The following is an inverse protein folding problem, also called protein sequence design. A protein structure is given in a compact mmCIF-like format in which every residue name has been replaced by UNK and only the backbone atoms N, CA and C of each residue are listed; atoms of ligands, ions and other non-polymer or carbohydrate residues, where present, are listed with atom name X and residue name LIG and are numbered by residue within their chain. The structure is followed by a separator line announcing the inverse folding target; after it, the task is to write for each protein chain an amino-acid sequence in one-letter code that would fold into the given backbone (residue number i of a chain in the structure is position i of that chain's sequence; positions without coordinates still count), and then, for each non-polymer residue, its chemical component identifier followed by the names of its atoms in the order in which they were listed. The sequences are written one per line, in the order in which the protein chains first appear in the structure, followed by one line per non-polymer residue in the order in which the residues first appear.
data_IF_247549394319
#
_entry.id   IF_247549394319
#
_cell.length_a   1.000
_cell.length_b   1.000
_cell.length_c   1.000
_cell.angle_alpha   90.00
_cell.angle_beta   90.00
_cell.angle_gamma   90.00
#
_symmetry.space_group_name_H-M   'P 1'
#
loop_
_entity.id
_entity.type
_entity.pdbx_description
1 polymer ?
#
# COMPACT_ATOMS: atom_id res chain seq x y z
N UNK A 1 21.09 16.84 12.55
CA UNK A 1 20.86 17.34 11.00
C UNK A 1 19.95 18.40 11.01
N UNK A 2 19.51 19.42 10.21
CA UNK A 2 18.17 19.88 9.45
C UNK A 2 17.80 19.39 7.87
N UNK A 3 16.57 18.90 8.47
CA UNK A 3 15.87 18.75 7.03
C UNK A 3 14.51 19.24 6.78
N UNK A 4 13.85 19.86 5.84
CA UNK A 4 12.55 19.88 4.98
C UNK A 4 11.38 18.83 5.36
N UNK A 5 10.07 18.99 6.13
CA UNK A 5 9.38 17.87 5.97
C UNK A 5 8.09 18.95 6.12
N UNK A 6 7.11 17.67 5.99
CA UNK A 6 5.76 18.24 6.26
C UNK A 6 4.84 17.19 7.49
N UNK A 7 4.76 18.32 8.10
CA UNK A 7 4.86 17.69 9.94
C UNK A 7 2.71 18.35 9.89
N UNK A 8 2.38 17.19 10.45
CA UNK A 8 0.85 17.11 11.02
C UNK A 8 0.51 17.32 12.73
N UNK A 9 0.59 18.56 13.02
CA UNK A 9 0.63 18.93 14.48
C UNK A 9 -0.94 18.43 15.05
N UNK A 10 -2.01 18.29 13.98
CA UNK A 10 -3.84 17.76 14.99
C UNK A 10 -3.68 17.08 13.62
N UNK A 11 -4.70 16.29 14.44
CA UNK A 11 -5.97 15.65 13.31
C UNK A 11 -7.16 16.61 11.99
N UNK A 12 -6.82 16.53 11.19
CA UNK A 12 -7.95 17.22 10.26
C UNK A 12 -7.34 18.58 10.02
N UNK A 13 -6.08 18.82 10.26
CA UNK A 13 -5.58 20.05 10.11
C UNK A 13 -4.30 19.67 8.79
N UNK A 14 -4.10 20.79 7.44
CA UNK A 14 -3.59 20.85 6.90
C UNK A 14 -2.23 20.32 7.35
N UNK A 15 -1.21 19.58 6.60
CA UNK A 15 0.38 19.86 7.00
C UNK A 15 1.36 20.89 6.53
N UNK A 16 1.95 21.32 7.73
CA UNK A 16 2.98 22.26 7.52
C UNK A 16 4.64 21.95 6.93
N UNK A 17 4.73 22.45 5.81
CA UNK A 17 6.22 22.52 5.30
C UNK A 17 6.81 23.26 5.84
N UNK A 18 7.83 22.80 6.79
CA UNK A 18 8.67 23.47 7.62
C UNK A 18 9.84 22.62 8.02
N UNK A 19 11.45 23.18 8.44
CA UNK A 19 12.26 22.80 9.13
C UNK A 19 12.20 22.13 10.24
N UNK A 20 12.51 20.65 10.55
CA UNK A 20 12.70 20.03 11.27
C UNK A 20 14.29 19.49 12.00
N UNK A 21 14.81 19.22 13.05
CA UNK A 21 15.74 18.84 13.43
C UNK A 21 15.62 17.39 13.35
N UNK A 22 16.62 16.28 12.64
CA UNK A 22 16.46 15.01 12.53
C UNK A 22 18.19 15.04 12.89
N UNK A 23 17.96 13.92 14.04
CA UNK A 23 18.95 12.56 14.49
C UNK A 23 19.86 12.01 13.93
N UNK A 24 21.14 11.69 13.20
CA UNK A 24 21.53 10.63 12.67
C UNK A 24 21.34 9.04 13.26
N UNK A 25 21.49 8.16 12.60
CA UNK A 25 21.55 7.14 12.46
C UNK A 25 22.20 5.91 13.90
N UNK A 26 21.23 5.74 14.87
CA UNK A 26 22.00 5.20 15.72
C UNK A 26 22.22 3.04 15.29
N UNK A 27 22.39 2.81 16.35
CA UNK A 27 22.58 1.33 15.69
C UNK A 27 21.82 0.43 15.21
N UNK A 28 21.87 -0.59 14.18
CA UNK A 28 20.97 -0.75 13.51
C UNK A 28 19.91 0.00 12.64
N UNK A 29 20.56 1.59 12.39
CA UNK A 29 19.34 1.92 11.61
C UNK A 29 20.05 2.68 10.42
N UNK A 30 19.62 3.10 9.54
CA UNK A 30 19.68 4.33 8.29
C UNK A 30 19.28 5.09 8.09
N UNK A 31 20.09 6.26 7.91
CA UNK A 31 19.56 7.27 7.26
C UNK A 31 19.52 7.75 5.56
N UNK A 32 18.38 7.86 5.16
CA UNK A 32 17.64 7.81 4.27
C UNK A 32 17.48 9.10 3.63
N UNK A 33 18.27 9.74 2.33
CA UNK A 33 17.47 11.00 1.51
C UNK A 33 16.42 10.61 0.69
N UNK A 34 15.06 10.60 0.84
CA UNK A 34 13.97 10.48 0.28
C UNK A 34 14.34 11.10 -1.20
N UNK A 35 13.98 10.57 -2.36
CA UNK A 35 14.04 11.58 -3.64
C UNK A 35 12.32 11.76 -4.36
N UNK A 36 11.48 11.22 -4.08
CA UNK A 36 10.17 11.04 -4.29
C UNK A 36 9.23 9.94 -3.13
N UNK A 37 7.99 10.22 -3.22
CA UNK A 37 7.52 10.21 -2.09
C UNK A 37 5.79 9.56 -2.98
N UNK A 38 5.08 8.68 -2.31
CA UNK A 38 3.45 9.03 -2.94
C UNK A 38 2.34 9.35 -1.86
N UNK A 39 1.76 9.89 -2.10
CA UNK A 39 0.13 10.25 -1.75
C UNK A 39 -0.65 9.15 -1.31
N UNK A 40 -0.73 8.76 -0.34
CA UNK A 40 -1.85 7.23 -0.21
C UNK A 40 -2.99 7.66 0.84
N UNK A 41 -4.22 6.55 0.92
CA UNK A 41 -5.44 6.68 1.59
C UNK A 41 -4.89 6.42 2.70
N UNK A 42 -4.32 5.69 3.32
CA UNK A 42 -3.68 5.44 4.29
C UNK A 42 -3.11 6.56 5.28
N UNK A 43 -2.16 7.45 4.16
CA UNK A 43 -1.97 8.46 5.31
C UNK A 43 -2.91 9.51 5.56
N UNK A 44 -4.02 9.58 4.65
CA UNK A 44 -5.22 10.43 4.68
C UNK A 44 -6.38 10.17 5.85
N UNK A 45 -6.64 8.83 6.22
CA UNK A 45 -7.25 8.19 6.99
C UNK A 45 -6.68 8.66 8.55
N UNK A 46 -5.47 8.44 8.66
CA UNK A 46 -4.45 8.63 9.81
C UNK A 46 -4.98 10.16 9.89
N UNK A 47 -4.68 11.18 8.92
CA UNK A 47 -4.56 12.75 9.06
C UNK A 47 -5.86 13.25 9.25
N UNK A 48 -7.34 12.29 8.46
CA UNK A 48 -8.45 13.08 8.87
C UNK A 48 -8.54 12.95 10.42
N UNK A 49 -8.13 11.67 11.11
CA UNK A 49 -8.49 11.83 12.40
C UNK A 49 -9.48 10.56 12.88
N UNK A 50 -9.69 9.72 11.53
CA UNK A 50 -10.40 8.46 11.31
C UNK A 50 -9.78 7.46 11.70
N UNK A 51 -8.26 7.44 11.91
CA UNK A 51 -7.49 6.37 13.03
C UNK A 51 -7.81 6.46 14.23
N UNK A 52 -8.33 6.01 15.47
CA UNK A 52 -8.23 6.08 16.41
C UNK A 52 -7.02 5.64 17.03
N UNK A 53 -5.73 5.07 16.12
CA UNK A 53 -4.48 5.10 16.88
C UNK A 53 -3.22 6.32 16.39
N UNK A 54 -3.86 7.40 15.43
CA UNK A 54 -3.44 8.30 14.88
C UNK A 54 -2.40 8.69 16.27
N UNK A 55 -1.27 9.54 15.84
CA UNK A 55 -0.28 10.34 16.77
C UNK A 55 0.06 11.85 16.41
N UNK A 56 -0.17 12.43 17.19
CA UNK A 56 0.61 14.22 16.65
C UNK A 56 1.21 14.50 17.49
N UNK A 57 2.00 15.91 16.93
CA UNK A 57 2.51 15.58 15.39
C UNK A 57 3.23 14.86 15.29
N UNK A 58 3.57 14.50 14.12
CA UNK A 58 3.49 13.31 12.90
C UNK A 58 4.39 13.65 12.17
N UNK A 59 5.56 13.08 11.12
CA UNK A 59 5.66 12.90 9.37
C UNK A 59 5.11 12.14 9.36
N UNK A 60 4.38 12.53 8.00
CA UNK A 60 3.28 11.02 7.86
C UNK A 60 4.26 10.39 5.89
N UNK A 61 3.91 9.81 5.60
CA UNK A 61 4.28 9.37 4.65
C UNK A 61 4.90 7.61 4.79
N UNK A 62 4.40 6.62 4.03
CA UNK A 62 5.27 5.43 3.80
C UNK A 62 5.39 4.64 2.57
N UNK A 63 5.07 5.58 1.35
CA UNK A 63 5.46 5.24 -0.31
C UNK A 63 6.56 6.03 -0.74
N UNK A 64 8.29 5.63 0.04
CA UNK A 64 9.40 6.70 -0.30
C UNK A 64 10.13 5.45 -1.45
N UNK A 65 10.99 6.30 -1.84
CA UNK A 65 12.06 5.72 -2.83
C UNK A 65 13.13 7.00 -2.74
N UNK A 66 14.68 6.27 -2.31
CA UNK A 66 15.71 7.16 -1.92
C UNK A 66 16.90 6.54 -2.05
N UNK A 67 18.02 7.19 -1.43
CA UNK A 67 19.44 6.90 -1.05
C UNK A 67 19.88 6.98 0.10
N UNK A 68 20.92 5.58 0.35
CA UNK A 68 21.44 5.64 1.83
C UNK A 68 22.62 6.56 1.82
N UNK A 69 22.15 7.66 3.03
CA UNK A 69 23.06 8.32 2.98
C UNK A 69 24.29 8.24 4.45
N UNK A 70 23.48 7.54 5.14
CA UNK A 70 24.78 6.90 6.22
C UNK A 70 23.96 5.70 7.05
N UNK A 71 24.83 5.25 7.70
CA UNK A 71 24.67 3.70 8.00
C UNK A 71 24.98 3.76 9.44
N UNK A 72 23.98 3.57 10.63
CA UNK A 72 24.52 3.30 12.17
C UNK A 72 25.76 2.34 12.20
N UNK A 73 25.95 1.90 13.43
CA UNK A 73 26.79 0.57 13.70
C UNK A 73 26.07 -0.34 13.36
N UNK A 74 26.63 -1.64 12.79
CA UNK A 74 26.36 -3.28 13.27
C UNK A 74 25.25 -3.08 11.45
N UNK A 75 24.73 -2.11 11.23
CA UNK A 75 23.85 -2.28 9.84
C UNK A 75 24.80 -3.33 8.57
N UNK A 76 24.39 -3.98 8.01
CA UNK A 76 25.08 -4.51 7.04
C UNK A 76 24.48 -5.06 6.01
N UNK A 77 23.34 -4.70 5.65
CA UNK A 77 22.52 -5.28 4.08
C UNK A 77 22.59 -4.20 3.25
N UNK A 78 22.44 -2.94 3.90
CA UNK A 78 22.80 -1.76 2.77
C UNK A 78 23.89 -0.48 3.19
N UNK A 79 24.63 -0.01 2.28
CA UNK A 79 25.56 0.95 2.40
C UNK A 79 25.10 2.46 2.06
N UNK A 80 25.97 3.34 2.36
CA UNK A 80 26.06 4.31 1.70
C UNK A 80 25.81 4.43 -0.07
N UNK A 81 25.18 5.26 -0.98
CA UNK A 81 25.09 5.15 -2.15
C UNK A 81 23.93 3.67 -2.36
N UNK A 82 23.78 3.15 -1.62
CA UNK A 82 22.68 2.11 -2.13
C UNK A 82 21.78 2.58 -2.26
N UNK A 83 20.64 2.47 -3.40
CA UNK A 83 18.91 2.96 -3.79
C UNK A 83 18.01 2.21 -2.62
N UNK A 84 17.17 2.28 -2.25
CA UNK A 84 16.26 1.69 -1.03
C UNK A 84 14.72 2.42 -1.35
N UNK A 85 13.68 1.08 -0.98
CA UNK A 85 12.62 1.76 -0.89
C UNK A 85 12.29 1.45 0.78
N UNK A 86 11.52 2.21 1.33
CA UNK A 86 11.49 2.26 3.02
C UNK A 86 9.55 1.74 2.66
N UNK A 87 9.96 0.62 4.38
CA UNK A 87 8.97 -0.41 4.33
C UNK A 87 8.22 -0.64 5.35
N UNK A 88 6.78 0.17 5.34
CA UNK A 88 6.11 -0.07 6.64
C UNK A 88 6.03 -1.13 7.39
N UNK A 89 6.31 -2.51 6.12
CA UNK A 89 5.99 -3.48 7.07
C UNK A 89 7.60 -4.32 6.76
N UNK A 90 8.21 -4.24 7.87
CA UNK A 90 9.46 -4.83 8.06
C UNK A 90 9.87 -6.46 7.57
N UNK A 91 11.16 -6.75 7.07
CA UNK A 91 11.46 -8.25 7.36
C UNK A 91 12.88 -8.40 8.13
N UNK A 92 12.41 -8.98 9.16
CA UNK A 92 13.75 -9.35 10.04
C UNK A 92 14.49 -10.76 9.50
N UNK A 93 13.81 -11.28 9.29
CA UNK A 93 13.97 -12.86 8.99
C UNK A 93 14.11 -13.66 9.96
N UNK A 94 13.76 -12.82 11.05
CA UNK A 94 14.71 -13.72 12.69
C UNK A 94 13.20 -14.21 13.72
N UNK A 95 12.12 -13.43 13.34
CA UNK A 95 10.75 -13.83 14.64
C UNK A 95 10.34 -14.79 13.96
N UNK A 96 9.28 -14.91 14.77
CA UNK A 96 8.48 -16.00 14.47
C UNK A 96 7.88 -15.81 12.75
N UNK A 97 6.90 -14.76 12.66
CA UNK A 97 6.24 -14.34 11.50
C UNK A 97 6.81 -14.34 10.43
N UNK A 98 8.60 -14.33 10.46
CA UNK A 98 9.53 -14.41 9.60
C UNK A 98 9.59 -15.94 9.25
N UNK A 99 9.90 -16.57 9.88
CA UNK A 99 10.66 -18.03 9.76
C UNK A 99 9.38 -18.81 9.79
N UNK A 100 8.53 -18.26 10.14
CA UNK A 100 7.19 -19.41 9.76
C UNK A 100 6.18 -19.55 8.30
N UNK A 101 6.62 -18.68 7.39
CA UNK A 101 6.56 -18.57 6.27
C UNK A 101 4.85 -18.91 5.84
N UNK A 102 3.93 -18.43 7.33
CA UNK A 102 2.86 -18.08 7.18
C UNK A 102 2.18 -17.19 7.18
N UNK A 103 3.36 -15.93 7.24
CA UNK A 103 2.40 -14.24 7.29
C UNK A 103 3.92 -13.77 6.81
N UNK A 104 3.62 -12.42 6.11
CA UNK A 104 4.72 -11.29 6.34
C UNK A 104 4.78 -10.47 6.86
N UNK A 105 4.00 -10.46 8.42
CA UNK A 105 3.89 -9.58 9.51
C UNK A 105 4.84 -9.58 10.40
N UNK A 106 6.09 -9.55 9.86
CA UNK A 106 7.02 -8.81 11.05
C UNK A 106 6.80 -8.12 12.06
N UNK A 107 7.29 -9.17 13.48
CA UNK A 107 6.98 -8.46 14.54
C UNK A 107 8.12 -7.96 15.71
N UNK A 108 9.29 -7.84 14.73
CA UNK A 108 10.75 -7.21 15.75
C UNK A 108 10.61 -6.04 15.95
N UNK A 109 9.71 -4.91 15.49
CA UNK A 109 9.45 -3.34 15.84
C UNK A 109 8.41 -3.04 16.01
N UNK A 110 7.21 -4.25 16.05
CA UNK A 110 5.83 -3.79 16.10
C UNK A 110 5.76 -2.96 17.09
N UNK A 111 6.47 -3.32 18.22
CA UNK A 111 5.71 -2.61 20.01
C UNK A 111 5.74 -1.12 19.73
N UNK A 112 7.28 -0.98 19.16
CA UNK A 112 7.73 0.90 18.92
C UNK A 112 7.31 1.23 17.37
N UNK A 113 7.16 0.87 16.47
CA UNK A 113 6.49 1.24 15.53
C UNK A 113 5.43 2.16 15.25
N UNK A 114 4.12 1.10 16.21
CA UNK A 114 2.92 1.85 16.85
C UNK A 114 2.86 2.50 17.43
N UNK A 115 4.00 3.14 18.26
CA UNK A 115 4.01 4.18 19.17
C UNK A 115 4.40 5.29 18.20
N UNK A 116 5.02 5.46 17.30
CA UNK A 116 5.83 6.37 16.76
C UNK A 116 7.11 6.48 16.92
N UNK A 117 7.88 5.70 17.50
CA UNK A 117 9.49 5.72 17.68
C UNK A 117 10.04 4.59 17.11
N UNK A 118 11.09 4.94 17.40
CA UNK A 118 12.52 3.76 16.86
C UNK A 118 12.55 2.91 18.05
N UNK A 119 12.76 1.65 17.71
CA UNK A 119 13.05 0.63 18.42
C UNK A 119 13.73 0.43 19.52
N UNK A 120 14.52 1.87 20.06
CA UNK A 120 15.01 2.39 21.46
C UNK A 120 13.77 3.05 22.08
N UNK A 121 12.55 2.94 21.61
CA UNK A 121 11.51 4.07 22.39
C UNK A 121 11.65 5.61 21.88
N UNK A 122 12.47 6.36 21.84
CA UNK A 122 12.84 7.58 21.14
C UNK A 122 12.39 8.08 19.76
N UNK A 123 12.31 9.41 19.44
CA UNK A 123 12.15 9.67 17.56
C UNK A 123 13.76 10.22 17.57
N UNK A 124 13.89 10.23 16.44
CA UNK A 124 14.84 11.25 15.02
C UNK A 124 14.11 12.19 15.08
N UNK A 125 13.09 12.73 15.07
CA UNK A 125 12.68 13.82 14.69
C UNK A 125 12.24 14.83 15.59
N UNK A 126 12.66 16.01 15.80
CA UNK A 126 12.42 16.93 16.50
C UNK A 126 12.18 18.25 16.30
N UNK A 127 11.30 19.52 16.13
CA UNK A 127 11.23 20.61 16.76
C UNK A 127 11.46 21.41 17.83
N UNK A 128 12.28 22.31 18.05
CA UNK A 128 12.43 23.13 19.06
C UNK A 128 12.72 22.50 20.65
N UNK A 129 13.03 20.95 20.51
CA UNK A 129 13.38 20.03 21.34
C UNK A 129 11.77 19.23 21.53
N UNK A 130 11.16 19.50 20.95
CA UNK A 130 9.71 18.44 20.91
C UNK A 130 9.99 17.37 20.35
N UNK A 131 9.27 16.77 20.59
CA UNK A 131 9.40 15.26 20.25
C UNK A 131 7.94 15.15 18.75
N UNK A 132 8.78 14.98 17.72
CA UNK A 132 7.64 14.57 16.51
C UNK A 132 7.80 12.95 16.08
N UNK A 133 6.83 12.53 16.00
CA UNK A 133 6.16 10.90 15.86
C UNK A 133 6.85 10.35 14.37
N UNK A 134 7.43 9.38 14.39
CA UNK A 134 7.30 8.83 13.16
C UNK A 134 6.23 8.22 12.42
N UNK A 135 5.59 7.73 11.48
CA UNK A 135 4.53 7.27 10.58
C UNK A 135 5.06 6.07 10.17
N UNK A 136 4.27 5.12 10.86
CA UNK A 136 4.76 3.22 9.80
C UNK A 136 6.13 3.13 10.11
N UNK A 137 6.87 3.92 10.68
CA UNK A 137 8.37 3.62 10.73
C UNK A 137 9.13 4.03 9.50
N UNK A 138 8.67 5.10 8.91
CA UNK A 138 9.04 5.68 7.64
C UNK A 138 9.31 7.00 7.26
N UNK A 139 8.28 7.95 7.84
CA UNK A 139 8.02 9.27 7.92
C UNK A 139 8.64 9.78 6.24
N UNK A 140 8.04 9.77 5.03
CA UNK A 140 8.91 9.46 3.73
C UNK A 140 8.31 11.17 3.54
N UNK A 141 7.24 11.70 4.08
CA UNK A 141 7.06 13.27 4.02
C UNK A 141 8.14 14.28 4.54
N UNK A 142 9.29 13.67 4.35
CA UNK A 142 10.38 14.75 5.14
C UNK A 142 11.42 14.22 3.79
N UNK A 143 12.62 15.07 3.41
CA UNK A 143 13.26 14.79 2.83
C UNK A 143 14.62 13.85 3.37
N UNK A 144 14.85 13.73 4.50
CA UNK A 144 15.45 13.13 4.96
C UNK A 144 14.62 12.11 6.14
N UNK A 145 14.99 10.91 6.23
CA UNK A 145 14.43 10.05 7.14
C UNK A 145 15.22 9.00 8.00
N UNK A 146 15.35 8.42 8.95
CA UNK A 146 15.88 7.64 9.86
C UNK A 146 15.03 6.20 10.07
N UNK A 147 15.10 5.19 9.61
CA UNK A 147 14.64 4.18 9.28
C UNK A 147 15.39 2.76 10.23
N UNK A 148 14.96 1.62 10.91
CA UNK A 148 15.64 0.35 11.05
C UNK A 148 16.09 -0.54 9.86
N UNK A 149 17.26 -1.02 9.86
CA UNK A 149 17.42 -1.78 8.54
C UNK A 149 17.28 -2.94 7.98
N UNK A 150 16.06 -3.37 8.99
CA UNK A 150 14.90 -4.36 8.68
C UNK A 150 13.70 -3.64 8.10
N UNK A 151 13.49 -2.25 7.82
CA UNK A 151 12.58 -1.51 7.18
C UNK A 151 12.57 -1.15 5.78
N UNK A 152 14.23 -1.38 5.28
CA UNK A 152 14.24 -0.93 3.80
C UNK A 152 14.89 -2.03 2.89
N UNK A 153 14.37 -2.01 1.47
CA UNK A 153 14.74 -3.12 1.13
C UNK A 153 15.63 -2.23 -0.49
N UNK A 154 16.86 -2.96 -0.38
CA UNK A 154 17.98 -2.63 -1.35
C UNK A 154 17.17 -2.70 -2.84
N UNK A 155 17.35 -1.63 -3.94
CA UNK A 155 16.85 -1.53 -5.07
C UNK A 155 17.91 -1.49 -6.47
N UNK A 156 17.55 -1.80 -7.46
CA UNK A 156 18.52 -1.87 -8.11
C UNK A 156 18.47 -0.13 -8.83
N UNK A 157 19.74 0.34 -8.92
CA UNK A 157 20.02 1.66 -8.98
C UNK A 157 19.39 2.83 -10.20
N UNK A 158 19.12 1.90 -11.20
CA UNK A 158 18.69 2.82 -12.53
C UNK A 158 17.51 2.97 -12.59
N UNK A 159 16.65 2.63 -11.62
CA UNK A 159 14.93 2.35 -11.60
C UNK A 159 14.33 3.94 -10.99
N UNK A 160 13.51 4.51 -11.85
CA UNK A 160 13.09 6.18 -11.55
C UNK A 160 12.35 6.24 -10.15
N UNK A 161 13.04 6.19 -9.33
CA UNK A 161 12.60 7.17 -7.87
C UNK A 161 11.05 7.30 -7.90
N UNK A 162 10.91 8.44 -8.79
CA UNK A 162 9.07 8.76 -8.93
C UNK A 162 7.93 7.45 -9.49
N UNK A 163 8.87 6.98 -9.75
CA UNK A 163 7.94 5.29 -10.03
C UNK A 163 7.98 4.68 -9.26
N UNK A 164 9.32 4.35 -8.39
CA UNK A 164 9.37 3.14 -7.94
C UNK A 164 8.79 3.54 -6.37
N UNK A 165 8.59 4.40 -5.68
CA UNK A 165 8.06 5.28 -4.28
C UNK A 165 6.79 4.57 -4.08
N UNK A 166 5.66 4.26 -5.39
CA UNK A 166 4.90 3.64 -4.93
C UNK A 166 4.71 2.43 -4.92
N UNK A 167 5.82 1.24 -5.56
CA UNK A 167 5.91 0.13 -4.99
C UNK A 167 5.93 -0.04 -3.64
N UNK A 168 6.49 0.58 -2.93
CA UNK A 168 6.67 0.56 -1.06
C UNK A 168 5.20 -0.01 -0.43
N UNK A 169 4.19 0.46 -1.02
CA UNK A 169 2.57 0.00 -0.82
C UNK A 169 2.07 -0.36 -2.14
N UNK A 170 1.43 0.49 -2.64
CA UNK A 170 -0.34 0.16 -3.12
C UNK A 170 -0.23 -1.29 -4.35
N UNK A 171 1.43 -0.98 -5.16
CA UNK A 171 1.83 -2.07 -6.24
C UNK A 171 1.93 -3.34 -5.71
N UNK A 172 2.86 -3.52 -4.58
CA UNK A 172 2.90 -5.16 -4.13
C UNK A 172 1.79 -5.28 -3.58
N UNK A 173 1.02 -4.30 -2.82
CA UNK A 173 -0.01 -4.52 -2.21
C UNK A 173 -1.31 -5.25 -3.10
N UNK A 174 -1.30 -4.91 -4.17
CA UNK A 174 -2.45 -5.47 -5.49
C UNK A 174 -1.63 -6.49 -6.10
N UNK A 175 -0.33 -6.32 -6.38
CA UNK A 175 -0.26 -7.50 -7.35
C UNK A 175 0.26 -8.73 -6.03
N UNK A 176 0.71 -8.50 -5.21
CA UNK A 176 0.80 -9.53 -4.17
C UNK A 176 -0.31 -10.35 -3.02
N UNK A 177 -1.42 -9.18 -2.95
CA UNK A 177 -2.55 -9.90 -3.14
C UNK A 177 -3.17 -11.12 -4.10
N UNK A 178 -2.63 -11.19 -5.49
CA UNK A 178 -2.92 -12.24 -6.54
C UNK A 178 -2.23 -12.80 -6.29
N UNK A 179 -0.80 -12.82 -6.12
CA UNK A 179 0.35 -14.17 -6.10
C UNK A 179 0.49 -14.77 -4.87
N UNK A 180 0.52 -13.79 -4.04
CA UNK A 180 1.10 -14.44 -2.29
C UNK A 180 -0.16 -14.49 -2.00
N UNK A 181 -1.32 -13.76 -1.79
CA UNK A 181 -2.25 -13.89 -0.85
C UNK A 181 -3.26 -15.31 -1.49
N UNK A 182 -4.08 -14.76 -2.26
CA UNK A 182 -4.81 -15.53 -3.08
C UNK A 182 -4.49 -16.77 -3.94
N UNK A 183 -2.99 -16.39 -4.66
CA UNK A 183 -2.75 -17.36 -5.36
C UNK A 183 -3.41 -17.90 -6.38
N UNK A 184 -3.56 -16.45 -7.12
CA UNK A 184 -5.07 -16.83 -8.45
C UNK A 184 -4.08 -17.69 -9.41
N UNK A 185 -4.83 -18.62 -10.16
CA UNK A 185 -4.74 -19.89 -10.86
C UNK A 185 -5.20 -18.97 -12.00
N UNK A 186 -4.02 -19.92 -13.25
CA UNK A 186 -4.04 -19.58 -14.90
C UNK A 186 -5.64 -19.71 -15.08
N UNK A 187 -6.21 -19.08 -15.72
CA UNK A 187 -7.13 -19.35 -16.36
C UNK A 187 -8.79 -19.12 -15.43
N UNK A 188 -8.28 -18.47 -14.33
CA UNK A 188 -9.62 -18.25 -13.55
C UNK A 188 -10.34 -16.97 -13.60
N UNK A 189 -11.69 -17.23 -13.20
CA UNK A 189 -12.31 -15.43 -13.10
C UNK A 189 -12.19 -14.95 -12.28
N UNK A 190 -11.45 -13.45 -12.33
CA UNK A 190 -11.59 -13.04 -11.13
C UNK A 190 -12.64 -11.42 -11.39
N UNK A 191 -13.14 -11.13 -10.10
CA UNK A 191 -13.60 -9.61 -9.65
C UNK A 191 -12.96 -9.04 -8.84
N UNK A 192 -12.86 -7.68 -9.10
CA UNK A 192 -12.01 -6.51 -8.36
C UNK A 192 -12.94 -5.44 -8.35
N UNK A 193 -13.20 -5.23 -6.85
CA UNK A 193 -14.27 -4.01 -6.47
C UNK A 193 -13.26 -3.07 -6.31
N UNK A 194 -13.51 -1.71 -6.87
CA UNK A 194 -12.48 -0.54 -6.68
C UNK A 194 -11.54 -0.52 -7.47
N UNK A 195 -11.84 0.29 -8.94
CA UNK A 195 -10.43 0.86 -9.66
C UNK A 195 -9.52 1.82 -9.65
N UNK A 196 -8.93 1.80 -8.36
CA UNK A 196 -8.04 3.24 -7.65
C UNK A 196 -6.65 2.27 -8.06
N UNK A 197 -5.97 2.79 -7.20
CA UNK A 197 -4.48 2.47 -7.55
C UNK A 197 -4.57 1.52 -7.02
N UNK A 198 -4.89 0.49 -5.91
CA UNK A 198 -4.85 -0.69 -5.40
C UNK A 198 -5.44 -1.80 -6.55
N UNK A 199 -6.67 -1.58 -6.88
CA UNK A 199 -7.83 -2.28 -7.91
C UNK A 199 -6.71 -2.45 -9.24
N UNK A 200 -6.10 -1.42 -9.50
CA UNK A 200 -5.58 -1.68 -11.07
C UNK A 200 -3.87 -2.28 -10.98
N UNK A 201 -3.38 -2.24 -9.71
CA UNK A 201 -2.12 -3.28 -9.31
C UNK A 201 -2.79 -4.63 -8.84
N UNK A 202 -3.99 -5.21 -8.74
CA UNK A 202 -4.89 -6.47 -8.68
C UNK A 202 -4.85 -6.65 -10.20
N UNK A 203 -5.46 -5.94 -11.07
CA UNK A 203 -6.08 -6.26 -12.37
C UNK A 203 -4.69 -6.21 -12.79
N UNK A 204 -4.04 -6.21 -12.88
CA UNK A 204 -2.58 -6.52 -13.71
C UNK A 204 -1.83 -7.73 -13.03
N UNK A 205 -1.96 -7.50 -11.79
CA UNK A 205 -1.10 -8.71 -10.85
C UNK A 205 -1.95 -10.27 -11.83
N UNK A 206 -3.33 -10.20 -11.92
CA UNK A 206 -4.49 -10.97 -11.99
C UNK A 206 -4.10 -11.47 -13.85
N UNK A 207 -3.49 -10.81 -14.93
CA UNK A 207 -3.40 -10.22 -16.09
C UNK A 207 -2.21 -11.04 -16.04
N UNK A 208 -0.90 -11.08 -15.59
CA UNK A 208 0.38 -11.92 -14.69
C UNK A 208 0.13 -12.90 -15.04
N UNK A 209 -0.57 -13.87 -13.83
CA UNK A 209 -1.12 -14.89 -13.46
C UNK A 209 -1.73 -15.61 -14.68
N UNK A 210 -2.24 -14.78 -15.88
CA UNK A 210 -2.77 -15.68 -17.06
C UNK A 210 -4.48 -15.58 -16.76
N UNK A 211 -4.95 -14.79 -15.80
CA UNK A 211 -6.51 -15.08 -15.53
C UNK A 211 -7.38 -14.92 -16.48
N UNK A 212 -8.62 -15.74 -16.69
CA UNK A 212 -9.52 -15.81 -18.26
C UNK A 212 -10.40 -14.26 -17.94
N UNK A 213 -11.27 -14.07 -16.98
CA UNK A 213 -11.82 -12.90 -17.05
C UNK A 213 -11.79 -12.19 -15.76
N UNK A 214 -10.92 -10.87 -16.05
CA UNK A 214 -10.86 -9.59 -15.21
C UNK A 214 -11.98 -9.11 -15.09
N UNK A 215 -12.95 -8.88 -14.54
CA UNK A 215 -13.85 -8.06 -14.14
C UNK A 215 -13.69 -6.90 -12.83
N UNK A 216 -13.76 -5.54 -13.55
CA UNK A 216 -13.57 -4.34 -12.52
C UNK A 216 -15.36 -4.17 -12.57
N UNK A 217 -14.95 -3.75 -11.26
CA UNK A 217 -16.58 -2.91 -10.66
C UNK A 217 -15.99 -1.48 -10.11
N UNK A 218 -16.78 -0.53 -10.50
CA UNK A 218 -16.35 0.70 -9.82
C UNK A 218 -17.97 1.58 -10.18
N UNK A 219 -17.93 2.52 -9.32
CA UNK A 219 -18.88 3.55 -10.02
C UNK A 219 -18.70 5.05 -10.56
N UNK A 220 -17.28 4.59 -11.16
CA UNK A 220 -16.44 6.05 -11.84
C UNK A 220 -16.46 5.37 -13.51
N UNK A 221 -17.27 5.50 -14.68
CA UNK A 221 -16.83 5.26 -15.67
C UNK A 221 -15.88 5.46 -16.41
N UNK A 222 -14.87 6.71 -15.97
CA UNK A 222 -13.70 7.05 -16.63
C UNK A 222 -12.48 6.68 -15.50
N UNK A 223 -12.80 5.60 -15.09
CA UNK A 223 -11.63 4.21 -14.60
C UNK A 223 -11.69 3.19 -15.37
N UNK A 224 -12.63 2.98 -16.18
CA UNK A 224 -12.74 1.93 -17.29
C UNK A 224 -11.44 1.89 -18.36
N UNK A 225 -11.32 3.02 -19.08
CA UNK A 225 -10.23 3.10 -20.25
C UNK A 225 -8.50 2.41 -19.67
N UNK A 226 -8.57 3.24 -18.39
CA UNK A 226 -7.05 2.80 -17.85
C UNK A 226 -7.24 1.25 -16.97
N UNK A 227 -8.36 1.02 -16.57
CA UNK A 227 -8.57 0.07 -16.28
C UNK A 227 -8.15 -1.62 -17.48
N UNK A 228 -8.71 -1.38 -18.42
CA UNK A 228 -8.18 -2.19 -19.68
C UNK A 228 -6.82 -1.74 -19.84
N UNK A 229 -6.40 -1.26 -20.34
CA UNK A 229 -4.71 -1.02 -20.33
C UNK A 229 -3.76 -1.82 -19.39
N UNK A 230 -3.96 -1.90 -18.29
CA UNK A 230 -4.32 -2.60 -17.25
C UNK A 230 -4.38 -4.56 -17.41
N UNK A 231 -5.22 -4.43 -18.29
CA UNK A 231 -5.63 -5.94 -18.79
C UNK A 231 -7.11 -6.61 -17.72
N UNK A 232 -8.03 -5.44 -17.41
CA UNK A 232 -9.68 -5.25 -17.38
C UNK A 232 -9.86 -6.10 -18.95
N UNK A 233 -10.91 -7.10 -18.75
CA UNK A 233 -11.74 -7.48 -19.81
C UNK A 233 -12.77 -7.43 -19.81
N UNK A 234 -13.76 -7.11 -18.18
CA UNK A 234 -15.03 -6.82 -18.38
C UNK A 234 -15.09 -5.43 -17.44
N UNK A 235 -16.05 -4.95 -17.77
CA UNK A 235 -16.44 -3.22 -16.10
C UNK A 235 -17.75 -3.16 -16.22
N UNK A 236 -17.84 -3.29 -15.05
CA UNK A 236 -19.22 -3.38 -14.11
C UNK A 236 -19.24 -1.89 -13.38
N UNK A 237 -20.22 -1.05 -14.27
CA UNK A 237 -20.79 0.05 -13.23
C UNK A 237 -22.20 -0.38 -11.72
N UNK A 238 -22.25 -0.51 -10.91
CA UNK A 238 -23.10 -0.92 -10.27
C UNK A 238 -24.34 -0.35 -10.56
N UNK A 239 -24.41 0.57 -11.13
CA UNK A 239 -25.88 1.91 -10.99
C UNK A 239 -26.47 1.69 -12.37
N UNK A 240 -25.76 0.99 -13.38
CA UNK A 240 -26.14 0.58 -14.40
C UNK A 240 -27.03 -1.26 -14.66
N UNK A 241 -26.23 -1.75 -13.26
CA UNK A 241 -26.84 -3.06 -13.65
C UNK A 241 -28.44 -2.89 -12.67
N UNK A 242 -29.28 -3.30 -13.40
CA UNK A 242 -30.58 -3.04 -13.26
C UNK A 242 -31.69 -4.26 -12.31
N UNK A 243 -30.72 -4.61 -11.26
CA UNK A 243 -31.01 -5.73 -10.51
C UNK A 243 -29.94 -5.86 -9.11
N UNK A 244 -29.80 -7.47 -8.43
CA UNK A 244 -28.87 -7.75 -7.74
C UNK A 244 -27.09 -7.76 -8.49
N UNK A 245 -26.99 -6.85 -8.23
CA UNK A 245 -24.89 -6.96 -8.32
C UNK A 245 -24.49 -8.43 -7.84
N UNK A 246 -24.60 -8.88 -7.28
CA UNK A 246 -23.95 -10.59 -6.85
C UNK A 246 -24.43 -11.40 -7.97
N UNK A 247 -25.78 -11.41 -8.16
CA UNK A 247 -26.33 -12.32 -9.12
C UNK A 247 -25.77 -11.82 -10.28
N UNK A 248 -25.86 -10.70 -10.84
CA UNK A 248 -25.58 -9.99 -12.07
C UNK A 248 -24.12 -10.93 -11.97
N UNK A 249 -23.13 -10.45 -11.05
CA UNK A 249 -21.04 -10.82 -10.99
C UNK A 249 -21.65 -12.35 -11.29
N UNK A 250 -22.18 -13.13 -10.51
CA UNK A 250 -22.03 -14.92 -10.61
C UNK A 250 -22.53 -15.25 -12.09
N UNK A 251 -23.54 -14.71 -12.85
CA UNK A 251 -23.69 -14.70 -13.81
C UNK A 251 -22.47 -14.74 -15.17
N UNK A 252 -21.94 -13.37 -15.06
CA UNK A 252 -20.56 -13.73 -15.73
C UNK A 252 -19.53 -14.44 -15.54
N UNK A 253 -19.43 -14.77 -14.69
CA UNK A 253 -18.43 -15.88 -14.19
C UNK A 253 -18.85 -17.58 -13.79
N UNK A 254 -19.54 -17.86 -14.81
CA UNK A 254 -20.48 -18.92 -14.74
C UNK A 254 -20.47 -19.80 -13.53
N UNK A 255 -21.48 -19.43 -12.49
CA UNK A 255 -21.66 -19.60 -10.65
C UNK A 255 -21.00 -19.02 -10.07
N UNK A 256 -20.57 -17.88 -10.30
CA UNK A 256 -19.49 -17.68 -9.61
C UNK A 256 -17.97 -17.56 -9.87
N UNK A 257 -17.62 -16.05 -9.16
CA UNK A 257 -15.78 -15.61 -9.68
C UNK A 257 -15.43 -17.10 -8.66
N UNK A 258 -13.69 -17.28 -9.19
CA UNK A 258 -12.82 -18.02 -8.42
C UNK A 258 -12.29 -16.97 -7.68
N UNK A 259 -12.06 -16.44 -7.82
CA UNK A 259 -10.93 -14.72 -6.76
C UNK A 259 -12.13 -13.51 -7.08
N UNK A 260 -12.10 -12.85 -5.67
CA UNK A 260 -12.48 -11.68 -5.32
C UNK A 260 -11.58 -10.97 -4.78
N UNK A 261 -11.47 -9.34 -5.28
CA UNK A 261 -11.05 -8.83 -4.29
C UNK A 261 -11.56 -7.25 -3.91
N UNK A 262 -11.63 -6.76 -2.45
CA UNK A 262 -11.94 -6.04 -2.16
C UNK A 262 -11.02 -4.88 -2.12
N UNK A 263 -11.39 -3.32 -3.04
CA UNK A 263 -10.03 -2.99 -2.53
C UNK A 263 -10.37 -1.06 -2.48
N UNK A 264 -11.99 -0.91 -1.66
CA UNK A 264 -12.25 0.37 -1.33
C UNK A 264 -12.08 0.61 -0.01
N UNK A 265 -12.26 -0.50 1.11
CA UNK A 265 -12.49 -0.22 2.42
C UNK A 265 -14.21 -0.04 2.97
N UNK A 266 -14.90 -0.85 1.88
CA UNK A 266 -16.45 -0.91 2.37
C UNK A 266 -17.03 -1.88 2.45
N UNK A 267 -17.44 -1.85 3.68
CA UNK A 267 -17.89 -3.45 4.55
C UNK A 267 -18.94 -4.44 3.79
N UNK A 268 -20.17 -3.55 3.12
CA UNK A 268 -21.11 -3.83 2.08
C UNK A 268 -20.37 -4.55 1.17
N UNK A 269 -19.45 -4.15 0.47
CA UNK A 269 -18.61 -4.38 -1.09
C UNK A 269 -18.04 -5.36 -0.70
N UNK A 270 -17.62 -5.54 0.69
CA UNK A 270 -16.51 -6.75 1.05
C UNK A 270 -17.30 -8.24 1.11
N UNK A 271 -18.81 -7.66 1.41
CA UNK A 271 -20.09 -8.63 1.65
C UNK A 271 -20.47 -9.45 0.21
N UNK A 272 -20.76 -8.26 -0.45
CA UNK A 272 -21.02 -8.47 -2.03
C UNK A 272 -19.53 -9.40 -2.45
N UNK A 273 -18.54 -8.93 -2.72
CA UNK A 273 -17.03 -9.55 -3.11
C UNK A 273 -17.31 -10.83 -2.48
N UNK A 274 -17.33 -11.25 -1.60
CA UNK A 274 -17.91 -12.62 -0.41
C UNK A 274 -18.46 -13.46 -1.90
N UNK A 275 -19.83 -12.97 -1.44
CA UNK A 275 -21.25 -13.62 -2.09
C UNK A 275 -21.41 -14.07 -3.55
N UNK A 276 -20.29 -12.79 -4.36
CA UNK A 276 -20.22 -12.91 -5.82
C UNK A 276 -18.68 -14.40 -6.61
N UNK A 277 -18.37 -14.57 -4.98
CA UNK A 277 -17.40 -15.97 -5.27
C UNK A 277 -17.94 -17.49 -5.51
N UNK A 278 -17.85 -18.13 -6.36
CA UNK A 278 -18.28 -19.65 -6.60
C UNK A 278 -18.52 -20.30 -5.30
N UNK A 279 -19.50 -20.68 -5.07
CA UNK A 279 -19.99 -21.57 -3.74
C UNK A 279 -19.21 -22.88 -4.05
N UNK A 280 -18.44 -23.59 -3.26
CA UNK A 280 -17.59 -24.11 -3.10
C UNK A 280 -16.19 -24.50 -3.37
N UNK A 281 -15.54 -23.45 -4.19
CA UNK A 281 -14.05 -22.68 -3.60
C UNK A 281 -13.74 -21.54 -3.59
N UNK A 282 -14.51 -20.18 -3.81
CA UNK A 282 -14.48 -19.28 -4.44
C UNK A 282 -13.67 -18.27 -3.03
N UNK A 283 -12.71 -17.52 -3.32
CA UNK A 283 -11.96 -17.19 -2.21
C UNK A 283 -12.27 -15.60 -2.46
N UNK A 284 -12.46 -14.93 -1.56
CA UNK A 284 -12.25 -13.52 -1.03
C UNK A 284 -11.60 -12.56 -0.65
N UNK A 285 -10.84 -11.82 -1.12
CA UNK A 285 -9.59 -11.10 -0.52
C UNK A 285 -10.46 -9.51 -0.16
N UNK A 286 -10.03 -9.40 1.62
CA UNK A 286 -10.23 -7.70 1.56
C UNK A 286 -8.71 -6.85 1.73
N UNK A 287 -8.87 -6.25 1.10
CA UNK A 287 -7.48 -5.30 1.15
C UNK A 287 -7.70 -3.96 1.33
N UNK A 288 -9.15 -3.47 1.28
CA UNK A 288 -9.43 -2.23 1.70
C UNK A 288 -9.86 -1.87 3.12
N UNK A 289 -9.22 -0.99 3.84
CA UNK A 289 -9.00 -0.43 4.96
C UNK A 289 -11.23 -0.09 5.33
N UNK A 290 -11.32 -0.21 6.12
CA UNK A 290 -12.50 0.22 6.84
C UNK A 290 -12.73 0.82 7.73
N UNK A 291 -13.52 1.64 7.94
CA UNK A 291 -13.32 3.01 9.65
C UNK A 291 -13.44 2.35 10.50
N UNK A 292 -12.54 2.69 11.71
CA UNK A 292 -12.79 1.95 13.11
C UNK A 292 -13.90 1.52 13.79
N UNK A 293 -14.15 0.54 13.88
CA UNK A 293 -15.81 -0.30 14.56
C UNK A 293 -17.11 -0.44 14.01
N UNK A 294 -16.17 -0.71 12.33
CA UNK A 294 -17.20 -1.06 11.49
C UNK A 294 -17.02 -2.82 11.22
N UNK A 295 -17.83 -3.94 11.03
CA UNK A 295 -17.80 -4.84 11.19
C UNK A 295 -18.55 -5.55 9.72
N UNK A 296 -17.85 -6.49 9.21
CA UNK A 296 -17.86 -7.42 8.14
C UNK A 296 -18.97 -8.23 8.92
N UNK A 297 -20.00 -8.80 8.16
CA UNK A 297 -21.01 -9.74 8.18
C UNK A 297 -21.73 -10.54 7.05
N UNK A 298 -21.55 -12.04 6.95
CA UNK A 298 -22.39 -12.50 6.21
C UNK A 298 -23.06 -13.88 6.69
N UNK A 299 -23.84 -14.54 5.65
CA UNK A 299 -24.43 -15.29 6.50
C UNK A 299 -23.69 -16.98 6.64
N UNK A 300 -24.10 -16.98 7.70
CA UNK A 300 -22.57 -18.48 8.08
C UNK A 300 -22.72 -19.69 6.94
N UNK A 301 -24.07 -19.73 6.14
CA UNK A 301 -24.20 -21.22 5.28
C UNK A 301 -22.87 -20.38 3.77
N UNK A 302 -23.07 -19.72 3.55
CA UNK A 302 -21.90 -18.61 2.99
C UNK A 302 -20.41 -19.36 3.01
N UNK A 303 -20.12 -19.74 4.29
CA UNK A 303 -18.73 -20.26 4.24
C UNK A 303 -18.78 -22.12 4.44
N UNK A 304 -19.85 -22.22 5.18
CA UNK A 304 -20.31 -23.67 5.07
C UNK A 304 -19.80 -24.01 3.67
N UNK A 305 -20.65 -23.58 2.53
CA UNK A 305 -20.40 -24.02 1.23
C UNK A 305 -19.29 -24.11 1.02
N UNK A 306 -18.22 -23.58 1.59
CA UNK A 306 -16.81 -23.53 0.87
C UNK A 306 -16.07 -22.75 0.99
N UNK A 307 -16.75 -21.50 0.18
CA UNK A 307 -16.05 -19.87 0.31
C UNK A 307 -15.39 -19.82 1.13
N UNK A 308 -14.46 -19.02 0.70
CA UNK A 308 -13.34 -18.24 1.76
C UNK A 308 -13.10 -17.34 1.81
N UNK A 309 -13.26 -16.30 3.22
CA UNK A 309 -12.78 -14.82 3.53
C UNK A 309 -11.49 -14.40 4.03
N UNK A 310 -10.76 -13.58 2.93
CA UNK A 310 -9.28 -13.42 3.82
C UNK A 310 -8.97 -12.17 3.86
N UNK A 311 -8.09 -12.16 4.77
CA UNK A 311 -7.59 -10.61 4.43
C UNK A 311 -5.89 -10.70 3.92
N UNK A 312 -5.38 -9.59 3.52
CA UNK A 312 -4.13 -9.19 3.09
C UNK A 312 -3.83 -7.99 3.48
N UNK A 313 -2.28 -7.74 4.19
CA UNK A 313 -1.61 -7.16 4.52
C UNK A 313 -0.45 -7.10 4.00
N UNK A 314 -0.03 -5.48 3.12
CA UNK A 314 1.09 -5.50 1.82
C UNK A 314 0.91 -6.64 0.94
N UNK A 315 -0.11 -7.13 0.18
CA UNK A 315 -0.17 -8.19 -0.35
C UNK A 315 0.47 -9.46 -0.19
N UNK A 316 0.50 -9.60 1.08
CA UNK A 316 1.12 -11.07 1.70
C UNK A 316 2.87 -10.77 1.29
N UNK A 317 3.28 -9.79 0.51
CA UNK A 317 5.04 -9.56 0.57
C UNK A 317 5.21 -9.65 1.65
N UNK A 318 6.78 -9.97 1.19
CA UNK A 318 7.97 -9.84 2.23
C UNK A 318 8.76 -8.87 2.08
N UNK A 319 8.84 -7.47 2.31
CA UNK A 319 9.01 -6.41 2.00
C UNK A 319 10.73 -6.24 1.27
N UNK A 320 11.78 -6.51 1.88
CA UNK A 320 12.96 -6.99 1.87
C UNK A 320 13.56 -7.93 0.48
N UNK A 321 12.48 -9.03 0.66
CA UNK A 321 12.58 -10.01 -0.47
C UNK A 321 11.56 -10.18 -1.68
N UNK A 322 10.54 -9.54 -1.68
CA UNK A 322 9.48 -9.08 -2.37
C UNK A 322 9.82 -7.95 -3.33
N UNK A 323 9.56 -6.51 -2.55
CA UNK A 323 10.08 -5.33 -2.99
C UNK A 323 11.35 -5.46 -4.62
N UNK A 324 12.07 -5.36 -4.27
CA UNK A 324 13.58 -5.64 -5.27
C UNK A 324 12.72 -6.13 -6.50
N UNK A 325 11.79 -7.74 -6.56
CA UNK A 325 11.38 -8.37 -7.57
C UNK A 325 10.45 -7.51 -8.43
N UNK A 326 9.76 -6.80 -7.87
CA UNK A 326 8.60 -6.07 -8.01
C UNK A 326 8.87 -4.97 -9.33
N UNK A 327 10.32 -4.16 -8.20
CA UNK A 327 11.33 -3.22 -9.03
C UNK A 327 11.68 -4.22 -10.11
N UNK A 328 12.34 -5.28 -10.18
CA UNK A 328 12.89 -5.60 -11.70
C UNK A 328 11.38 -6.22 -12.66
N UNK A 329 10.28 -6.56 -12.46
CA UNK A 329 9.15 -6.90 -13.50
C UNK A 329 8.99 -5.23 -13.36
N UNK A 330 9.06 -3.95 -13.16
CA UNK A 330 8.96 -2.65 -13.51
C UNK A 330 9.59 -2.02 -14.80
N UNK A 331 11.00 -2.79 -14.38
CA UNK A 331 11.93 -2.05 -15.07
C UNK A 331 11.97 -3.12 -16.43
N UNK A 332 11.93 -4.26 -16.29
CA UNK A 332 11.38 -5.16 -17.70
C UNK A 332 10.38 -5.61 -18.43
N UNK A 333 9.38 -4.26 -18.29
CA UNK A 333 8.32 -3.66 -18.59
C UNK A 333 7.01 -4.98 -18.36
N UNK A 334 7.30 -5.89 -17.74
CA UNK A 334 6.42 -6.87 -17.10
C UNK A 334 5.18 -6.08 -16.07
N UNK A 335 5.17 -4.67 -15.60
CA UNK A 335 4.17 -4.13 -15.16
C UNK A 335 4.38 -2.47 -15.43
N UNK A 336 2.60 -1.88 -15.01
CA UNK A 336 2.82 -0.77 -15.27
C UNK A 336 2.70 0.19 -14.51
N UNK A 337 3.61 1.35 -13.96
CA UNK A 337 2.87 1.72 -13.02
C UNK A 337 3.18 3.57 -13.40
N UNK A 338 3.79 3.27 -14.94
CA UNK A 338 3.79 5.11 -15.16
C UNK A 338 2.63 5.84 -15.44
N UNK A 339 1.68 5.03 -15.95
CA UNK A 339 -0.14 5.46 -15.97
C UNK A 339 -0.63 5.12 -14.75
N UNK A 340 -0.18 5.12 -13.44
CA UNK A 340 -0.51 5.21 -12.47
C UNK A 340 -0.51 6.57 -11.70
N UNK A 341 0.56 6.94 -12.00
CA UNK A 341 1.26 8.60 -11.28
C UNK A 341 1.02 9.80 -12.57
N UNK A 342 -0.20 10.11 -11.85
CA UNK A 342 -0.82 11.08 -12.56
C UNK A 342 -0.89 12.53 -12.62
N UNK A 343 0.08 12.41 -11.11
CA UNK A 343 0.57 14.05 -10.77
C UNK A 343 2.20 13.77 -9.90
N UNK A 344 2.91 14.81 -10.12
CA UNK A 344 4.04 14.71 -9.51
C UNK A 344 4.21 16.32 -9.13
N UNK A 345 4.42 16.61 -8.14
CA UNK A 345 4.62 17.79 -7.69
C UNK A 345 5.63 17.80 -6.71
N UNK A 346 6.11 19.41 -5.72
CA UNK A 346 7.10 19.17 -5.01
C UNK A 346 6.37 19.38 -4.01
N UNK A 347 7.00 18.93 -2.66
CA UNK A 347 6.82 19.30 -1.44
C UNK A 347 5.87 20.00 -1.08
N UNK A 348 6.24 21.53 -1.17
CA UNK A 348 5.12 22.43 -1.00
C UNK A 348 3.76 22.61 -1.19
N UNK A 349 3.66 21.44 -1.93
CA UNK A 349 2.13 21.71 -2.73
C UNK A 349 1.24 20.19 -2.24
N UNK A 350 1.95 19.83 -0.89
CA UNK A 350 1.44 18.19 -0.39
C UNK A 350 -0.24 18.47 -0.32
N UNK A 351 -0.01 19.23 0.30
CA UNK A 351 -1.99 19.72 0.49
C UNK A 351 -2.63 19.40 -0.86
N UNK A 352 -1.98 20.16 -1.99
CA UNK A 352 -2.71 19.92 -3.02
C UNK A 352 -3.10 18.61 -3.11
N UNK A 353 -1.89 17.98 -2.88
CA UNK A 353 -2.32 16.28 -3.67
C UNK A 353 -3.41 15.63 -3.15
N UNK A 354 -3.16 15.99 -1.91
CA UNK A 354 -4.74 15.71 -0.80
C UNK A 354 -5.84 15.99 -1.33
N UNK A 355 -5.61 17.34 -1.80
CA UNK A 355 -7.24 17.85 -2.56
C UNK A 355 -7.44 17.03 -3.73
N UNK A 356 -6.54 16.70 -4.78
CA UNK A 356 -7.01 15.94 -5.82
C UNK A 356 -7.26 14.73 -5.60
N UNK A 357 -6.75 14.05 -4.45
CA UNK A 357 -7.05 12.41 -4.21
C UNK A 357 -8.83 12.73 -3.53
N UNK A 358 -8.90 13.95 -2.60
CA UNK A 358 -10.23 13.72 -2.32
C UNK A 358 -11.29 14.03 -3.77
N UNK A 359 -10.88 15.14 -4.45
CA UNK A 359 -12.04 15.24 -5.72
C UNK A 359 -11.66 13.57 -6.66
N UNK A 360 -11.37 12.43 -6.55
CA UNK A 360 -10.82 11.61 -7.10
C UNK A 360 -10.03 11.90 -8.27
N UNK A 361 -9.38 12.82 -8.88
CA UNK A 361 -8.67 13.32 -10.01
C UNK A 361 -7.40 12.50 -10.14
N UNK A 362 -6.66 12.21 -8.76
CA UNK A 362 -5.79 11.23 -8.54
C UNK A 362 -5.93 9.92 -8.43
N UNK A 363 -4.91 9.15 -9.52
CA UNK A 363 -4.68 7.79 -9.12
C UNK A 363 -4.13 7.88 -7.76
N UNK A 364 -3.02 7.82 -8.39
CA UNK A 364 -1.40 8.36 -7.49
C UNK A 364 -1.10 9.92 -7.77
N UNK A 365 -0.76 10.93 -6.79
CA UNK A 365 0.28 11.95 -6.81
C UNK A 365 1.70 11.95 -6.05
N UNK A 366 2.77 11.88 -6.50
CA UNK A 366 4.44 11.97 -6.15
C UNK A 366 4.46 13.31 -5.64
N UNK A 367 4.76 13.30 -4.65
CA UNK A 367 6.10 14.52 -4.14
C UNK A 367 7.28 13.95 -4.32
N UNK A 368 8.33 15.16 -5.13
CA UNK A 368 9.71 15.07 -5.22
C UNK A 368 10.41 15.93 -4.37
N UNK A 369 11.55 15.71 -4.31
CA UNK A 369 12.66 16.46 -3.20
C UNK A 369 13.51 16.84 -4.15
#
# INVERSE_FOLDING_TARGET
MKTKAAVAYAAGKPLEVTTVDLDGPKAGEVLVEIKATGICHTDEFTRSGADPEGLFPVIFGHEGAGIVVDVGPGVTSVKKGDHVIPLYTPECRQCKSCLSRKTNLCTAIRATQGKGVMPDGTSRFSIGGQMIHHYMGCSTFSNFTVLPEIAVAKVREDAPFDKICYIGCGVTTGIGAVINTAKVEPGANVVVFGLGGIGLNVIQGARMVGANKIIGVDINPKRKELAEKFGMTHFVNPKEVGGDLVQYLVSLTDGGADYSFECVGNVDLMRQALECCHRGWGVSVIIGVAGAGQEIRTRPFQLVTGRVWKGTAFGGARGRTDVPKIVDWYMDGKINIDDLITHVMPLEKINDAFDLMHKGESIRSVVTY
#
